data_IF_741205055281
#
_entry.id   IF_741205055281
#
_cell.length_a   1.000
_cell.length_b   1.000
_cell.length_c   1.000
_cell.angle_alpha   90.00
_cell.angle_beta   90.00
_cell.angle_gamma   90.00
#
_symmetry.space_group_name_H-M   'P 1'
#
loop_
_entity.id
_entity.type
_entity.pdbx_description
1 polymer ?
#
# COMPACT_ATOMS: atom_id res chain seq x y z
N UNK A 1 0.12 -11.38 -18.90
CA UNK A 1 0.34 -10.14 -18.76
C UNK A 1 1.71 -10.18 -20.02
N UNK A 2 1.84 -8.86 -19.85
CA UNK A 2 2.77 -8.57 -21.14
C UNK A 2 4.45 -9.02 -20.25
N UNK A 3 5.16 -9.39 -20.74
CA UNK A 3 6.93 -9.32 -20.05
C UNK A 3 7.19 -8.39 -19.74
N UNK A 4 7.07 -7.02 -20.32
CA UNK A 4 7.29 -5.98 -19.87
C UNK A 4 6.56 -5.35 -18.50
N UNK A 5 5.45 -6.08 -18.19
CA UNK A 5 4.87 -5.54 -16.90
C UNK A 5 5.57 -5.88 -15.44
N UNK A 6 6.13 -7.49 -15.86
CA UNK A 6 6.90 -7.80 -14.41
C UNK A 6 8.16 -7.33 -14.93
N UNK A 7 8.79 -7.04 -15.74
CA UNK A 7 10.09 -5.98 -15.66
C UNK A 7 9.77 -4.53 -14.65
N UNK A 8 8.35 -4.11 -14.81
CA UNK A 8 8.51 -2.84 -14.17
C UNK A 8 8.67 -3.31 -12.61
N UNK A 9 7.90 -4.17 -12.13
CA UNK A 9 7.70 -5.10 -11.20
C UNK A 9 8.83 -5.39 -10.60
N UNK A 10 9.50 -5.90 -11.05
CA UNK A 10 11.15 -6.33 -10.37
C UNK A 10 12.20 -5.05 -10.51
N UNK A 11 12.08 -4.01 -10.93
CA UNK A 11 12.38 -3.07 -10.97
C UNK A 11 12.11 -1.89 -10.08
N UNK A 12 10.73 -2.10 -9.56
CA UNK A 12 9.96 -1.70 -8.13
C UNK A 12 10.77 -2.26 -6.87
N UNK A 13 11.42 -3.34 -7.19
CA UNK A 13 11.36 -3.95 -5.83
C UNK A 13 12.99 -4.06 -6.04
N UNK A 14 14.15 -3.77 -6.97
CA UNK A 14 14.98 -3.57 -7.00
C UNK A 14 15.53 -1.73 -5.98
N UNK A 15 14.39 -1.23 -6.66
CA UNK A 15 14.48 0.01 -6.50
C UNK A 15 14.29 0.38 -4.66
N UNK A 16 13.32 -0.22 -4.31
CA UNK A 16 12.68 -0.32 -2.92
C UNK A 16 13.84 -1.04 -2.09
N UNK A 17 14.27 -2.42 -2.34
CA UNK A 17 15.37 -2.86 -1.65
C UNK A 17 16.98 -1.89 -1.81
N UNK A 18 16.95 -1.40 -2.95
CA UNK A 18 18.29 -0.49 -2.81
C UNK A 18 18.35 0.76 -2.39
N UNK A 19 17.13 1.86 -1.88
CA UNK A 19 16.54 2.63 -1.30
C UNK A 19 16.94 2.49 0.50
N UNK A 20 15.85 1.40 1.09
CA UNK A 20 15.76 0.54 2.03
C UNK A 20 16.43 -0.40 3.05
N UNK A 21 17.50 -1.02 2.13
CA UNK A 21 18.38 -1.98 2.88
C UNK A 21 19.53 -0.68 4.01
N UNK A 22 19.39 -1.72 5.02
CA UNK A 22 20.28 -1.54 6.26
C UNK A 22 18.89 -0.55 6.92
N UNK A 23 17.63 0.03 6.66
CA UNK A 23 17.12 1.13 6.81
C UNK A 23 15.98 0.42 7.75
N UNK A 24 16.04 1.05 9.06
CA UNK A 24 14.38 0.88 9.35
C UNK A 24 13.67 1.49 8.71
N UNK A 25 11.89 0.58 8.56
CA UNK A 25 10.65 0.35 7.43
C UNK A 25 10.13 0.71 8.62
N UNK A 26 8.97 1.60 8.34
CA UNK A 26 8.23 1.70 9.54
C UNK A 26 6.84 0.57 9.58
N UNK A 27 6.36 0.51 10.45
CA UNK A 27 5.27 -0.86 10.74
C UNK A 27 4.21 0.01 10.27
N UNK A 28 3.04 -0.48 9.64
CA UNK A 28 2.19 0.07 8.70
C UNK A 28 0.53 -0.28 9.31
N UNK A 29 0.07 0.91 9.34
CA UNK A 29 -1.25 0.53 10.23
C UNK A 29 -2.36 1.10 9.19
N UNK A 30 -3.56 0.79 9.72
CA UNK A 30 -4.83 1.52 8.80
C UNK A 30 -5.86 1.42 10.03
N UNK A 31 -6.49 2.78 10.29
CA UNK A 31 -7.37 3.39 11.18
C UNK A 31 -8.62 3.84 10.77
N UNK A 32 -9.94 3.86 10.82
CA UNK A 32 -10.53 4.70 10.98
C UNK A 32 -10.94 5.81 11.48
N UNK A 33 -10.71 7.07 10.89
CA UNK A 33 -10.68 7.98 11.62
C UNK A 33 -12.23 9.15 10.81
N UNK A 34 -12.12 10.34 11.72
CA UNK A 34 -13.01 10.99 11.55
C UNK A 34 -11.54 12.42 11.01
N UNK A 35 -11.76 12.49 9.69
CA UNK A 35 -10.77 13.88 9.07
C UNK A 35 -11.52 14.75 8.19
N UNK A 36 -11.44 16.41 8.63
CA UNK A 36 -12.46 17.39 8.23
C UNK A 36 -11.64 18.04 7.54
N UNK A 37 -10.44 18.49 7.21
CA UNK A 37 -9.30 19.68 6.43
C UNK A 37 -9.43 19.27 5.12
N UNK A 38 -8.84 20.11 4.63
CA UNK A 38 -8.62 20.00 3.22
C UNK A 38 -7.87 18.83 2.89
N UNK A 39 -7.90 18.21 1.77
CA UNK A 39 -7.30 17.26 1.32
C UNK A 39 -6.75 17.23 -0.43
N UNK A 40 -5.48 17.17 -0.83
CA UNK A 40 -5.26 16.86 -2.08
C UNK A 40 -4.86 15.09 -2.50
N UNK A 41 -4.59 14.95 -3.97
CA UNK A 41 -4.72 14.21 -4.29
C UNK A 41 -3.08 13.49 -3.96
N UNK A 42 -2.73 12.39 -3.70
CA UNK A 42 -1.35 12.15 -3.92
C UNK A 42 -0.98 12.10 -5.13
N UNK A 43 0.20 13.20 -5.24
CA UNK A 43 1.14 12.87 -6.57
C UNK A 43 1.96 11.62 -6.96
N UNK A 44 1.86 10.72 -7.98
CA UNK A 44 2.44 9.57 -8.32
C UNK A 44 1.85 8.44 -8.10
N UNK A 45 0.29 8.72 -7.02
CA UNK A 45 -0.43 7.46 -6.87
C UNK A 45 -0.95 6.66 -7.85
N UNK A 46 -0.44 6.72 -9.11
CA UNK A 46 -1.58 6.16 -10.18
C UNK A 46 -0.51 4.79 -10.10
N UNK A 47 0.82 4.77 -9.78
CA UNK A 47 1.53 3.21 -9.45
C UNK A 47 1.65 2.79 -7.71
N UNK A 48 0.49 3.49 -7.34
CA UNK A 48 0.52 3.18 -6.04
C UNK A 48 -0.68 1.80 -6.09
N UNK A 49 -0.42 1.22 -5.09
CA UNK A 49 -0.29 -0.52 -4.93
C UNK A 49 -1.98 -0.90 -4.77
N UNK A 50 -2.11 -2.04 -4.94
CA UNK A 50 -3.77 -2.71 -4.70
C UNK A 50 -3.42 -3.68 -3.96
N UNK A 51 -4.00 -3.87 -2.76
CA UNK A 51 -4.10 -4.31 -1.41
C UNK A 51 -4.53 -5.98 -1.75
N UNK A 52 -3.74 -7.18 -0.84
CA UNK A 52 -4.21 -8.30 -1.17
C UNK A 52 -5.50 -8.80 -0.05
N UNK A 53 -6.91 -9.21 -0.58
CA UNK A 53 -8.04 -9.35 0.19
C UNK A 53 -9.09 -8.09 -0.29
N UNK A 54 -8.39 -7.03 -1.29
CA UNK A 54 -8.84 -6.29 -1.92
C UNK A 54 -8.49 -5.48 -2.89
N UNK A 55 -8.82 -6.06 -3.96
CA UNK A 55 -8.64 -6.11 -5.34
C UNK A 55 -8.22 -4.55 -6.01
N UNK A 56 -8.46 -3.48 -5.17
CA UNK A 56 -8.09 -1.86 -5.11
C UNK A 56 -8.38 -1.20 -3.80
N UNK A 57 -7.88 0.06 -3.35
CA UNK A 57 -8.29 0.93 -2.14
C UNK A 57 -9.24 1.10 -2.24
N UNK A 58 -10.94 0.58 -3.61
CA UNK A 58 -12.33 0.40 -2.56
C UNK A 58 -12.39 -0.95 -2.59
N UNK A 59 -11.66 -2.19 -2.42
CA UNK A 59 -12.04 -3.11 -1.70
C UNK A 59 -11.43 -2.77 -0.47
N UNK A 60 -10.23 -2.03 0.19
CA UNK A 60 -10.07 -1.85 1.47
C UNK A 60 -10.91 -0.90 2.33
N UNK A 61 -11.37 0.26 2.06
CA UNK A 61 -12.67 1.03 1.95
C UNK A 61 -14.03 -0.03 2.58
N UNK A 62 -13.95 -0.42 1.55
CA UNK A 62 -15.28 -1.45 1.74
C UNK A 62 -14.99 -2.59 3.02
N UNK A 63 -14.14 -2.73 3.04
CA UNK A 63 -13.42 -4.19 3.99
C UNK A 63 -13.34 -3.09 5.93
N UNK A 64 -13.09 -2.02 5.73
CA UNK A 64 -13.22 -1.37 6.88
C UNK A 64 -14.61 -0.53 6.97
N UNK A 65 -15.10 -0.25 6.27
CA UNK A 65 -16.12 0.57 6.68
C UNK A 65 -17.22 0.10 7.90
N UNK A 66 -17.40 -0.87 8.21
CA UNK A 66 -17.52 -0.71 9.40
C UNK A 66 -17.01 -1.22 10.34
N UNK A 67 -15.82 -1.51 10.38
CA UNK A 67 -14.48 -1.88 11.26
C UNK A 67 -14.63 -0.93 12.40
N UNK A 68 -14.87 0.16 13.06
CA UNK A 68 -14.77 1.12 13.86
C UNK A 68 -16.23 1.63 14.33
N UNK A 69 -15.84 1.36 15.55
CA UNK A 69 -17.65 2.30 16.52
C UNK A 69 -17.19 3.91 16.71
N UNK A 70 -16.00 4.19 15.81
CA UNK A 70 -15.94 6.22 15.65
C UNK A 70 -17.13 6.50 14.63
N UNK A 71 -16.78 6.04 13.33
CA UNK A 71 -17.42 5.98 11.97
C UNK A 71 -17.77 5.18 11.34
N UNK A 72 -19.01 5.81 10.60
CA UNK A 72 -18.75 4.40 8.86
C UNK A 72 -18.54 5.04 7.99
N UNK A 73 -17.30 4.52 7.35
CA UNK A 73 -16.74 5.31 6.05
C UNK A 73 -18.19 4.55 4.74
N UNK A 74 -18.97 5.75 4.73
CA UNK A 74 -20.07 5.60 3.67
C UNK A 74 -19.59 5.68 2.10
N UNK A 75 -19.77 4.01 1.72
CA UNK A 75 -18.90 3.74 0.46
C UNK A 75 -20.10 3.96 -0.55
N UNK A 76 -21.20 4.80 -0.91
CA UNK A 76 -22.01 5.04 -1.67
C UNK A 76 -22.01 5.74 -2.78
N UNK A 77 -21.21 6.56 -2.69
CA UNK A 77 -21.00 7.69 -3.77
C UNK A 77 -19.12 8.57 -3.27
N UNK A 78 -18.91 9.37 -4.28
CA UNK A 78 -17.57 10.31 -4.13
C UNK A 78 -17.97 11.14 -2.75
N UNK A 79 -16.27 11.58 -2.16
CA UNK A 79 -17.10 12.57 -0.99
C UNK A 79 -16.76 13.85 -1.46
N UNK A 80 -16.28 13.91 -2.95
CA UNK A 80 -16.14 14.95 -2.91
C UNK A 80 -17.50 16.18 -3.55
N UNK A 81 -17.94 17.20 -3.14
CA UNK A 81 -18.66 17.90 -3.40
C UNK A 81 -18.75 19.30 -3.97
N UNK A 82 -17.28 19.61 -4.73
CA UNK A 82 -17.15 20.63 -5.43
C UNK A 82 -17.45 20.10 -6.99
N UNK A 83 -17.39 21.30 -8.25
CA UNK A 83 -18.09 20.93 -8.97
C UNK A 83 -18.17 19.92 -9.75
N UNK A 84 -19.05 18.86 -9.79
CA UNK A 84 -19.21 17.79 -10.31
C UNK A 84 -19.14 18.13 -12.53
N UNK A 85 -18.18 16.51 -12.85
CA UNK A 85 -18.16 16.75 -14.32
C UNK A 85 -19.28 17.09 -15.02
N UNK A 86 -18.42 18.09 -15.77
CA UNK A 86 -19.63 18.79 -17.05
C UNK A 86 -21.18 19.45 -16.07
N UNK A 87 -21.16 19.57 -14.85
CA UNK A 87 -22.50 20.36 -14.13
C UNK A 87 -23.52 19.33 -14.08
N UNK A 88 -23.15 17.93 -13.61
CA UNK A 88 -24.17 16.51 -13.42
C UNK A 88 -24.38 16.35 -12.14
N UNK A 89 -24.32 15.31 -11.26
CA UNK A 89 -24.26 14.77 -10.21
C UNK A 89 -23.31 14.11 -9.97
N UNK A 90 -22.30 13.88 -8.67
CA UNK A 90 -21.01 13.59 -8.45
C UNK A 90 -21.03 11.76 -9.08
N UNK A 91 -20.22 11.34 -9.62
CA UNK A 91 -20.36 9.87 -9.66
C UNK A 91 -20.35 9.11 -8.48
N UNK A 92 -20.47 7.61 -8.78
CA UNK A 92 -20.32 6.32 -7.92
C UNK A 92 -18.53 6.80 -7.79
N UNK A 93 -18.62 5.55 -5.99
CA UNK A 93 -17.68 5.66 -5.85
C UNK A 93 -17.05 4.44 -6.49
N UNK A 94 -15.96 4.36 -7.55
CA UNK A 94 -15.29 4.11 -8.23
C UNK A 94 -13.66 3.31 -8.15
N UNK A 95 -13.18 4.04 -7.34
CA UNK A 95 -11.45 3.78 -7.14
C UNK A 95 -10.90 3.91 -5.87
N UNK A 96 -11.20 4.50 -4.84
CA UNK A 96 -10.58 4.77 -3.96
C UNK A 96 -9.29 6.07 -3.59
N UNK A 97 -9.52 7.13 -3.23
CA UNK A 97 -8.86 8.64 -3.78
C UNK A 97 -7.65 8.07 -2.60
N UNK A 98 -5.97 8.28 -2.87
CA UNK A 98 -5.19 8.47 -1.78
C UNK A 98 -4.53 9.71 -1.56
N UNK A 99 -4.82 10.39 -0.25
CA UNK A 99 -5.32 11.72 -0.30
C UNK A 99 -4.31 12.06 0.88
N UNK A 100 -3.60 13.06 0.69
CA UNK A 100 -2.42 13.89 1.87
C UNK A 100 -2.65 15.08 1.93
N UNK A 101 -2.84 15.80 3.47
CA UNK A 101 -2.87 17.23 3.59
C UNK A 101 -1.84 18.19 2.91
N UNK A 102 -0.71 17.08 2.16
CA UNK A 102 0.28 18.04 1.30
C UNK A 102 -0.62 18.51 0.36
N UNK A 103 -0.69 19.92 -0.17
CA UNK A 103 -1.13 20.49 -1.38
C UNK A 103 -0.29 20.24 -3.01
N UNK A 104 1.14 20.32 -2.51
CA UNK A 104 1.89 19.40 -3.69
C UNK A 104 1.64 17.94 -3.69
N UNK A 105 0.67 17.14 -3.00
CA UNK A 105 0.66 15.87 -2.93
C UNK A 105 1.67 14.41 -2.79
N UNK A 106 2.73 15.21 -2.19
CA UNK A 106 3.26 14.51 -1.49
C UNK A 106 2.78 13.64 -0.33
N UNK A 107 3.56 12.46 0.10
CA UNK A 107 3.77 12.42 1.47
C UNK A 107 5.34 11.82 2.00
N UNK A 108 5.50 12.68 3.32
CA UNK A 108 6.54 12.31 3.73
C UNK A 108 7.03 10.80 4.73
N UNK A 109 8.38 10.21 4.51
CA UNK A 109 8.61 8.44 4.51
C UNK A 109 8.15 8.64 6.61
N UNK A 110 7.45 7.49 6.34
CA UNK A 110 6.67 7.42 7.82
C UNK A 110 5.57 8.26 8.13
N UNK A 111 5.12 9.18 6.82
CA UNK A 111 3.90 9.72 7.37
C UNK A 111 2.71 9.42 7.04
N UNK A 112 1.49 9.74 6.90
CA UNK A 112 0.21 9.37 7.02
C UNK A 112 -0.81 9.76 5.43
N UNK A 113 -1.45 8.95 4.95
CA UNK A 113 -2.12 9.33 3.96
C UNK A 113 -3.39 9.15 4.58
N UNK A 114 -4.63 9.01 3.64
CA UNK A 114 -6.21 9.47 3.66
C UNK A 114 -6.39 8.42 2.60
N UNK A 115 -7.50 7.54 2.73
CA UNK A 115 -8.11 6.71 1.78
C UNK A 115 -9.44 7.40 1.99
N UNK A 116 -10.37 7.62 1.31
CA UNK A 116 -11.94 8.09 1.29
C UNK A 116 -12.91 7.56 -0.85
N UNK A 117 -13.97 7.57 -0.33
CA UNK A 117 -14.26 6.97 -1.53
C UNK A 117 -14.42 8.32 -2.86
N UNK A 118 -13.94 7.92 -3.81
CA UNK A 118 -13.90 9.42 -4.76
C UNK A 118 -14.24 7.96 -6.10
N UNK A 119 -14.91 8.64 -6.76
CA UNK A 119 -15.07 8.57 -8.41
C UNK A 119 -13.71 9.12 -9.24
N UNK A 120 -13.48 8.44 -10.65
CA UNK A 120 -12.46 8.59 -11.25
C UNK A 120 -12.27 9.64 -11.58
N UNK A 121 -13.34 10.95 -12.25
CA UNK A 121 -12.95 11.80 -12.24
C UNK A 121 -11.90 12.97 -11.56
N UNK A 122 -12.58 13.18 -10.17
CA UNK A 122 -11.40 13.79 -9.00
C UNK A 122 -10.00 12.76 -8.61
N UNK A 123 -10.22 11.73 -9.05
CA UNK A 123 -8.64 10.43 -8.35
C UNK A 123 -8.41 10.84 -9.63
N UNK A 124 -8.30 11.86 -10.37
CA UNK A 124 -7.26 12.09 -12.26
C UNK A 124 -5.63 12.97 -11.46
N UNK A 125 -5.36 12.85 -12.43
CA UNK A 125 -3.86 13.86 -11.99
C UNK A 125 -4.43 15.42 -12.38
N UNK A 126 -5.06 15.12 -13.30
CA UNK A 126 -5.64 16.49 -13.40
C UNK A 126 -6.32 17.55 -12.66
N UNK A 127 -6.30 16.70 -11.41
CA UNK A 127 -6.76 17.62 -10.44
C UNK A 127 -6.02 17.43 -8.73
N UNK A 128 -4.69 17.00 -9.59
CA UNK A 128 -3.30 17.08 -8.71
C UNK A 128 -3.23 18.64 -8.01
N UNK A 129 -2.83 18.65 -6.32
CA UNK A 129 -2.60 20.00 -6.02
C UNK A 129 -3.86 20.92 -5.74
N UNK A 130 -5.06 20.51 -6.06
CA UNK A 130 -6.62 20.90 -6.06
C UNK A 130 -6.91 20.42 -4.88
N UNK A 131 -7.22 21.29 -3.70
CA UNK A 131 -8.09 21.05 -2.83
C UNK A 131 -9.23 20.18 -2.93
N UNK A 132 -9.52 19.32 -2.06
CA UNK A 132 -10.91 19.08 -2.30
C UNK A 132 -11.72 19.37 -1.17
N UNK A 133 -13.08 19.57 -1.34
CA UNK A 133 -14.18 20.22 -0.34
C UNK A 133 -15.24 18.47 -0.42
N UNK A 134 -15.05 18.10 1.06
CA UNK A 134 -15.65 16.90 1.33
C UNK A 134 -16.51 17.25 2.41
N UNK A 135 -18.24 16.98 2.62
CA UNK A 135 -19.08 17.20 3.75
C UNK A 135 -18.90 15.66 4.49
N UNK A 136 -18.24 14.51 4.15
CA UNK A 136 -18.44 13.26 4.58
C UNK A 136 -16.62 13.38 4.91
N UNK A 137 -16.92 12.84 6.39
CA UNK A 137 -15.37 12.69 7.03
C UNK A 137 -14.47 11.43 7.92
N UNK A 138 -15.66 10.86 7.60
CA UNK A 138 -15.01 9.39 7.65
C UNK A 138 -14.09 8.95 6.92
N UNK A 139 -13.16 8.43 7.12
CA UNK A 139 -11.41 8.34 6.14
C UNK A 139 -11.04 7.24 6.63
N UNK A 140 -10.46 6.72 5.88
CA UNK A 140 -9.45 5.04 6.29
C UNK A 140 -8.09 6.36 6.53
N UNK A 141 -7.40 6.17 7.82
CA UNK A 141 -6.13 6.56 8.09
C UNK A 141 -5.16 5.58 7.26
N UNK A 142 -3.87 5.59 6.89
CA UNK A 142 -2.98 5.01 6.40
C UNK A 142 -1.59 5.26 6.87
N UNK A 143 -1.02 4.93 7.89
CA UNK A 143 0.30 4.89 8.10
C UNK A 143 1.76 4.23 7.61
N UNK A 144 3.01 4.80 8.16
CA UNK A 144 4.37 4.00 7.99
C UNK A 144 4.14 3.80 6.20
N UNK A 145 4.37 4.76 5.37
CA UNK A 145 4.29 5.24 4.13
C UNK A 145 6.07 4.79 3.64
N UNK A 146 6.53 4.65 3.33
CA UNK A 146 7.81 4.60 2.41
C UNK A 146 7.66 5.28 1.36
N UNK A 147 8.53 6.23 0.80
CA UNK A 147 8.60 6.87 -0.50
C UNK A 147 8.92 5.67 -1.49
N UNK A 148 7.47 5.84 -2.23
CA UNK A 148 7.61 5.20 -3.86
C UNK A 148 7.48 3.27 -3.65
N UNK A 149 7.03 3.16 -2.54
CA UNK A 149 6.86 1.69 -2.08
C UNK A 149 6.16 0.82 -2.97
N UNK A 150 6.25 -0.50 -3.34
CA UNK A 150 5.34 -0.97 -3.70
C UNK A 150 4.64 -1.52 -2.56
N UNK A 151 3.21 -2.15 -2.81
CA UNK A 151 2.10 -2.52 -2.23
C UNK A 151 2.31 -3.52 -1.10
N UNK A 152 2.83 -4.96 -1.66
CA UNK A 152 3.41 -6.07 -1.64
C UNK A 152 4.39 -5.49 0.04
N UNK A 153 5.56 -4.34 -0.18
CA UNK A 153 6.13 -3.86 1.15
C UNK A 153 5.08 -3.17 1.99
N UNK A 154 4.06 -2.34 1.97
CA UNK A 154 3.39 -1.90 2.10
C UNK A 154 2.73 -3.27 3.16
N UNK A 155 2.02 -3.53 2.40
CA UNK A 155 0.69 -4.66 3.27
C UNK A 155 1.92 -5.97 3.66
N UNK A 156 3.16 -6.01 3.76
CA UNK A 156 4.26 -7.38 4.52
C UNK A 156 4.54 -6.29 5.77
N UNK A 157 4.21 -5.52 6.00
CA UNK A 157 4.34 -4.60 7.17
C UNK A 157 3.17 -4.43 7.98
N UNK A 158 1.55 -5.01 7.43
CA UNK A 158 1.09 -4.20 7.83
C UNK A 158 -0.09 -5.43 8.34
N UNK A 159 -0.80 -4.93 9.76
CA UNK A 159 -1.24 -5.86 10.88
C UNK A 159 -0.44 -6.64 11.76
N UNK A 160 0.92 -6.67 11.07
CA UNK A 160 2.10 -6.87 12.24
C UNK A 160 1.88 -8.54 13.18
N UNK A 161 1.27 -9.12 13.06
CA UNK A 161 1.18 -10.34 13.96
C UNK A 161 2.52 -11.02 14.02
N UNK A 162 2.93 -11.74 12.72
CA UNK A 162 4.12 -12.45 11.84
C UNK A 162 5.63 -11.81 12.43
N UNK A 163 6.15 -13.00 12.56
CA UNK A 163 8.00 -12.39 13.03
C UNK A 163 8.31 -11.51 11.23
N UNK A 164 7.90 -11.67 10.22
CA UNK A 164 8.10 -10.92 9.32
C UNK A 164 7.32 -11.41 8.04
N UNK A 165 7.90 -11.01 7.04
CA UNK A 165 7.38 -11.81 5.81
C UNK A 165 8.44 -11.89 4.66
N UNK A 166 7.85 -12.22 3.24
CA UNK A 166 8.79 -11.93 2.19
C UNK A 166 7.64 -11.41 1.12
N UNK A 167 8.44 -10.71 0.30
CA UNK A 167 8.13 -10.28 -0.37
C UNK A 167 8.40 -10.14 -1.86
N UNK A 168 7.99 -10.94 -3.05
CA UNK A 168 8.48 -11.58 -3.73
C UNK A 168 7.89 -11.02 -5.22
N UNK A 169 8.58 -11.51 -6.31
CA UNK A 169 7.89 -11.50 -8.20
C UNK A 169 7.42 -12.45 -8.12
N UNK A 170 5.96 -12.84 -8.58
CA UNK A 170 4.66 -14.01 -9.34
C UNK A 170 4.47 -13.57 -10.62
N UNK A 171 4.01 -14.57 -10.96
CA UNK A 171 3.68 -14.77 -12.54
C UNK A 171 2.42 -12.83 -12.39
N UNK A 172 2.12 -13.11 -11.45
CA UNK A 172 0.93 -11.66 -11.27
C UNK A 172 1.28 -10.54 -10.85
N UNK A 173 2.75 -10.32 -10.70
CA UNK A 173 3.43 -9.19 -10.47
C UNK A 173 3.96 -9.30 -8.93
N UNK A 174 4.30 -8.28 -8.17
CA UNK A 174 4.62 -8.01 -6.47
C UNK A 174 3.41 -8.87 -5.60
N UNK A 175 3.73 -9.81 -4.60
CA UNK A 175 2.83 -9.89 -3.81
C UNK A 175 3.81 -10.10 -2.36
N UNK A 176 3.24 -10.41 -1.50
CA UNK A 176 3.63 -11.46 0.02
C UNK A 176 3.25 -12.48 0.50
N UNK A 177 3.80 -12.86 1.61
CA UNK A 177 3.55 -13.78 2.36
C UNK A 177 4.36 -13.32 3.86
N UNK A 178 3.11 -13.19 4.74
CA UNK A 178 4.02 -13.68 5.99
C UNK A 178 4.56 -14.24 6.65
N UNK A 179 5.26 -14.26 7.32
CA UNK A 179 6.55 -15.47 7.34
C UNK A 179 6.95 -15.63 9.32
N UNK A 180 6.16 -16.76 9.84
CA UNK A 180 6.70 -17.03 11.25
C UNK A 180 8.11 -16.66 11.45
N UNK A 181 8.70 -17.28 12.67
CA UNK A 181 10.49 -16.96 12.96
C UNK A 181 11.00 -17.86 11.81
N UNK A 182 10.63 -19.22 12.17
CA UNK A 182 11.45 -20.39 11.14
C UNK A 182 11.32 -19.65 9.68
N UNK A 183 10.73 -19.00 8.92
CA UNK A 183 10.65 -18.71 7.75
C UNK A 183 11.54 -17.35 7.55
N UNK A 184 11.86 -17.07 8.21
CA UNK A 184 13.33 -15.74 8.02
C UNK A 184 13.96 -16.19 7.59
N UNK A 185 14.53 -17.14 7.23
CA UNK A 185 15.77 -17.82 7.06
C UNK A 185 16.02 -18.09 5.36
N UNK A 186 16.20 -17.53 4.35
CA UNK A 186 16.39 -17.94 2.93
C UNK A 186 16.14 -19.57 2.90
N UNK A 187 17.04 -20.24 3.34
CA UNK A 187 17.27 -21.75 3.39
C UNK A 187 15.88 -22.59 4.07
N UNK A 188 14.91 -21.73 4.84
CA UNK A 188 14.16 -22.25 5.16
C UNK A 188 12.63 -21.95 4.56
N UNK A 189 13.14 -21.41 3.27
CA UNK A 189 11.86 -20.80 2.20
C UNK A 189 11.62 -21.78 1.62
N UNK A 190 12.03 -22.85 1.28
CA UNK A 190 11.98 -23.85 0.52
C UNK A 190 10.62 -25.09 1.23
N UNK A 191 10.49 -24.61 2.35
CA UNK A 191 9.43 -25.81 2.86
C UNK A 191 8.48 -24.78 2.85
N UNK A 192 8.15 -23.65 2.41
CA UNK A 192 6.91 -23.18 2.29
C UNK A 192 5.99 -23.67 1.17
N UNK A 193 4.20 -23.82 1.43
CA UNK A 193 3.86 -24.23 0.12
C UNK A 193 2.84 -23.56 -0.26
N UNK A 194 3.37 -23.47 -1.88
CA UNK A 194 2.88 -22.19 -3.21
C UNK A 194 3.19 -21.47 -2.96
N UNK A 195 4.44 -21.19 -2.83
CA UNK A 195 5.82 -20.25 -3.24
C UNK A 195 5.71 -20.37 -5.23
N UNK A 196 6.16 -19.45 -5.68
CA UNK A 196 6.00 -19.20 -7.06
C UNK A 196 7.03 -20.78 -7.95
N UNK A 197 6.51 -20.90 -9.28
CA UNK A 197 7.29 -22.01 -10.09
C UNK A 197 9.03 -21.23 -10.61
N UNK A 198 9.12 -20.29 -10.23
CA UNK A 198 10.26 -19.63 -10.46
C UNK A 198 11.19 -19.33 -9.39
N UNK A 199 11.62 -20.60 -8.99
CA UNK A 199 12.58 -20.96 -7.23
C UNK A 199 13.90 -20.89 -7.88
N UNK A 200 14.81 -20.42 -7.53
CA UNK A 200 16.38 -20.86 -7.73
C UNK A 200 16.86 -21.88 -7.09
N UNK A 201 17.95 -21.99 -7.45
CA UNK A 201 18.43 -23.45 -6.83
C UNK A 201 17.99 -24.11 -5.19
N UNK A 202 18.34 -23.00 -4.43
CA UNK A 202 17.90 -22.73 -3.19
C UNK A 202 16.29 -22.50 -2.37
N UNK A 203 15.87 -23.15 -3.27
CA UNK A 203 14.55 -22.89 -3.25
C UNK A 203 13.35 -21.54 -2.73
N UNK A 204 14.25 -20.23 -3.10
CA UNK A 204 14.26 -19.29 -2.67
C UNK A 204 13.76 -18.23 -4.01
N UNK A 205 12.58 -17.76 -3.99
CA UNK A 205 11.95 -16.96 -5.20
C UNK A 205 13.23 -16.23 -5.88
N UNK A 206 13.50 -15.64 -6.92
CA UNK A 206 14.64 -15.24 -7.71
C UNK A 206 14.05 -13.94 -7.48
N UNK A 207 13.29 -13.31 -7.64
CA UNK A 207 13.38 -11.74 -7.37
C UNK A 207 12.32 -11.64 -5.61
N UNK A 208 13.08 -11.20 -4.61
CA UNK A 208 12.27 -11.16 -3.31
C UNK A 208 13.76 -10.36 -2.40
N UNK A 209 12.59 -9.72 -1.28
CA UNK A 209 12.75 -8.95 -0.23
C UNK A 209 12.65 -9.80 0.70
N UNK A 210 13.01 -10.31 2.29
CA UNK A 210 12.54 -10.76 3.31
C UNK A 210 12.59 -9.26 4.38
N UNK A 211 11.14 -9.07 4.89
CA UNK A 211 11.08 -7.82 5.54
C UNK A 211 11.36 -8.82 7.23
N UNK A 212 12.34 -8.70 7.75
CA UNK A 212 11.99 -8.98 9.49
C UNK A 212 11.56 -8.11 10.25
N UNK A 213 10.24 -8.03 11.18
CA UNK A 213 9.88 -7.48 12.38
C UNK A 213 10.81 -7.05 13.63
N UNK A 214 11.16 -6.07 13.73
CA UNK A 214 11.69 -5.88 14.73
C UNK A 214 11.33 -5.05 16.27
N UNK A 215 11.06 -5.41 17.20
CA UNK A 215 10.13 -4.81 18.27
C UNK A 215 11.28 -4.34 19.03
N UNK A 216 12.04 -3.09 19.25
CA UNK A 216 13.07 -2.29 19.87
C UNK A 216 12.38 -0.81 20.72
N UNK A 217 12.21 -1.01 22.26
CA UNK A 217 12.23 0.46 22.54
C UNK A 217 10.74 0.65 22.71
N UNK A 218 9.96 -0.55 22.62
CA UNK A 218 8.13 -0.44 22.22
C UNK A 218 7.74 -0.11 21.17
N UNK A 219 8.57 0.15 20.15
CA UNK A 219 8.39 0.30 18.43
C UNK A 219 8.27 -0.83 17.61
N UNK A 220 7.42 -0.91 16.77
CA UNK A 220 7.33 -2.07 15.57
C UNK A 220 7.90 -1.45 14.62
N UNK A 221 9.12 -2.15 14.17
CA UNK A 221 9.36 -1.85 12.76
C UNK A 221 10.02 -2.76 12.11
N UNK A 222 10.30 -2.86 10.72
CA UNK A 222 10.72 -3.87 9.92
C UNK A 222 12.25 -3.02 9.32
N UNK A 223 13.37 -4.54 8.96
CA UNK A 223 14.22 -4.27 8.38
C UNK A 223 14.52 -5.31 6.73
N UNK A 224 15.08 -4.94 6.01
CA UNK A 224 15.08 -5.99 5.01
C UNK A 224 16.51 -6.76 5.55
N UNK A 225 16.43 -8.05 6.08
CA UNK A 225 17.09 -9.30 6.48
C UNK A 225 17.67 -9.77 5.22
N UNK A 226 17.32 -10.26 4.12
CA UNK A 226 18.00 -10.74 2.92
C UNK A 226 16.79 -9.90 1.57
N UNK A 227 17.61 -10.21 0.60
CA UNK A 227 17.20 -10.36 -0.56
C UNK A 227 17.86 -10.48 -2.01
N UNK A 228 16.90 -10.68 -3.03
CA UNK A 228 17.51 -11.13 -4.32
C UNK A 228 16.84 -10.35 -5.11
N UNK A 229 17.16 -9.17 -5.81
CA UNK A 229 16.95 -8.22 -7.21
C UNK A 229 17.88 -8.72 -8.75
N UNK A 230 17.37 -9.27 -9.67
CA UNK A 230 17.92 -9.65 -10.77
C UNK A 230 18.36 -8.46 -11.44
N UNK A 231 18.88 -8.03 -11.90
CA UNK A 231 19.32 -7.10 -13.26
C UNK A 231 18.80 -7.72 -14.14
#
# INVERSE_FOLDING_TARGET
MMESDLAEHRNQLADFVSRYEGKRLFSTSAQVVNFASALYNVSGSTSDPKVPGSTSWMGLLIAYQSKSSLCTIDVSGCYVTGPPPAGGNHPAFEVGGHMTTDSKGAVATGGSCYLMPLCKWHNSTSKNGVAFTHSKTCMLQLAGYMQAEPAATFMARFDGKEAGAIVYLSGEGLTYRALPEAGLKSSAMSALPDLPDDLAEDGVPLNHAILHRVEEDGETFYRIADSRTAS
#
